data_IF_226311216639
#
_entry.id   IF_226311216639
#
_cell.length_a   1.000
_cell.length_b   1.000
_cell.length_c   1.000
_cell.angle_alpha   90.00
_cell.angle_beta   90.00
_cell.angle_gamma   90.00
#
_symmetry.space_group_name_H-M   'P 1'
#
loop_
_entity.id
_entity.type
_entity.pdbx_description
1 polymer ?
#
# COMPACT_ATOMS: atom_id res chain seq x y z
N UNK A 1 20.74 -20.63 2.55
CA UNK A 1 20.84 -19.54 3.02
C UNK A 1 21.26 -18.33 2.88
N UNK A 2 21.10 -17.50 1.80
CA UNK A 2 21.98 -15.93 1.43
C UNK A 2 21.34 -14.84 3.10
N UNK A 3 22.13 -14.87 3.88
CA UNK A 3 22.53 -14.02 5.14
C UNK A 3 22.36 -12.52 4.13
N UNK A 4 22.11 -11.83 3.77
CA UNK A 4 22.36 -10.07 3.52
C UNK A 4 23.56 -9.32 4.74
N UNK A 5 24.33 -10.02 4.53
CA UNK A 5 25.96 -9.25 5.49
C UNK A 5 25.50 -7.97 5.11
N UNK A 6 24.88 -6.83 5.65
CA UNK A 6 25.16 -5.23 5.65
C UNK A 6 26.65 -5.31 6.47
N UNK A 7 27.50 -4.96 5.75
CA UNK A 7 28.88 -4.67 6.69
C UNK A 7 28.42 -2.83 6.89
N UNK A 8 28.32 -2.64 8.54
CA UNK A 8 28.21 -1.83 9.00
C UNK A 8 29.46 -1.58 9.14
N UNK A 9 30.62 -1.08 8.12
CA UNK A 9 32.27 -0.42 8.70
C UNK A 9 31.69 0.63 9.82
N UNK A 10 32.33 0.37 11.18
CA UNK A 10 32.62 0.73 11.98
C UNK A 10 33.10 2.28 11.90
N UNK A 11 32.99 2.93 11.95
CA UNK A 11 33.84 4.18 11.66
C UNK A 11 35.05 4.34 12.86
N UNK A 12 35.76 4.34 12.90
CA UNK A 12 36.61 4.76 13.46
C UNK A 12 36.54 5.95 14.71
N UNK A 13 37.41 5.99 15.80
CA UNK A 13 37.04 7.21 17.15
C UNK A 13 36.61 8.66 15.96
N UNK A 14 38.05 9.07 15.47
CA UNK A 14 37.93 10.24 14.73
C UNK A 14 37.53 10.81 13.32
N UNK A 15 36.54 9.30 12.73
CA UNK A 15 36.12 9.43 11.31
C UNK A 15 35.10 10.66 11.59
N UNK A 16 35.36 11.92 10.45
CA UNK A 16 34.69 12.89 10.39
C UNK A 16 33.34 12.63 9.05
N UNK A 17 33.54 11.22 8.87
CA UNK A 17 32.48 10.83 8.00
C UNK A 17 31.64 10.33 8.47
N UNK A 18 30.03 10.65 7.92
CA UNK A 18 28.94 9.36 8.53
C UNK A 18 28.93 8.66 7.30
N UNK A 19 28.31 7.12 8.18
CA UNK A 19 27.48 6.27 7.22
C UNK A 19 26.39 6.43 6.90
N UNK A 20 25.45 7.03 5.63
CA UNK A 20 24.07 7.10 5.55
C UNK A 20 23.47 5.87 5.22
N UNK A 21 22.71 5.49 6.06
CA UNK A 21 21.54 4.15 5.69
C UNK A 21 20.48 4.90 4.46
N UNK A 22 20.31 4.87 3.06
CA UNK A 22 19.01 5.19 2.95
C UNK A 22 18.52 3.78 2.56
N UNK A 23 17.12 4.13 3.79
CA UNK A 23 16.13 3.07 3.67
C UNK A 23 14.98 3.63 2.86
N UNK A 24 14.01 3.18 2.33
CA UNK A 24 13.18 3.46 1.17
C UNK A 24 12.20 2.93 2.84
N UNK A 25 11.18 3.99 2.01
CA UNK A 25 10.20 4.27 2.53
C UNK A 25 8.65 4.08 2.20
N UNK A 26 7.62 3.61 2.74
CA UNK A 26 6.29 3.52 1.66
C UNK A 26 5.37 3.62 2.60
N UNK A 27 4.54 4.51 2.29
CA UNK A 27 3.48 5.11 3.14
C UNK A 27 1.98 4.08 3.01
N UNK A 28 1.20 3.73 3.99
CA UNK A 28 0.54 2.71 4.38
C UNK A 28 -0.93 3.18 5.20
N UNK A 29 -2.18 3.26 4.38
CA UNK A 29 -3.37 3.79 4.97
C UNK A 29 -3.87 2.74 5.30
N UNK A 30 -4.29 2.32 7.06
CA UNK A 30 -5.19 1.27 7.27
C UNK A 30 -6.79 2.17 7.27
N UNK A 31 -7.70 1.73 6.68
CA UNK A 31 -9.54 2.21 6.39
C UNK A 31 -10.23 1.42 6.33
N UNK A 32 -11.30 1.92 6.93
CA UNK A 32 -12.44 1.34 7.04
C UNK A 32 -13.50 0.89 5.33
N UNK A 33 -12.91 2.04 5.07
CA UNK A 33 -13.36 1.82 3.60
C UNK A 33 -12.53 3.05 2.46
N UNK A 34 -12.82 2.41 1.22
CA UNK A 34 -11.97 2.52 -0.07
C UNK A 34 -12.55 3.85 -0.78
N UNK A 35 -11.30 4.57 -1.04
CA UNK A 35 -11.11 5.42 -1.45
C UNK A 35 -10.49 6.82 -0.60
N UNK A 36 -9.91 8.13 -1.42
CA UNK A 36 -9.61 9.58 -0.53
C UNK A 36 -10.69 10.25 -0.12
N UNK A 37 -10.94 10.22 1.52
CA UNK A 37 -11.53 11.06 2.02
C UNK A 37 -10.79 12.14 2.36
N UNK A 38 -12.09 13.59 2.29
CA UNK A 38 -11.40 14.60 2.90
C UNK A 38 -11.73 14.55 3.94
N UNK A 39 -10.06 14.52 5.05
CA UNK A 39 -10.79 14.06 6.43
C UNK A 39 -9.65 12.69 7.14
N UNK A 40 -9.89 12.80 8.45
CA UNK A 40 -9.61 11.71 9.36
C UNK A 40 -10.53 10.27 9.42
N UNK A 41 -11.38 10.43 8.95
CA UNK A 41 -12.51 9.67 9.30
C UNK A 41 -13.28 8.30 8.86
N UNK A 42 -12.16 7.97 7.74
CA UNK A 42 -11.92 6.77 7.32
C UNK A 42 -10.58 6.12 7.79
N UNK A 43 -9.64 6.19 8.72
CA UNK A 43 -8.35 5.93 9.00
C UNK A 43 -8.62 5.08 10.70
N UNK A 44 -8.20 4.04 10.40
CA UNK A 44 -8.62 2.80 11.85
C UNK A 44 -7.30 3.19 12.44
N UNK A 45 -7.64 3.70 13.81
CA UNK A 45 -7.19 4.23 14.42
C UNK A 45 -6.50 2.95 15.60
N UNK A 46 -5.75 3.35 16.47
CA UNK A 46 -4.99 2.76 17.92
C UNK A 46 -4.89 1.05 17.41
N UNK A 47 -4.68 1.06 16.35
CA UNK A 47 -4.19 -0.76 16.19
C UNK A 47 -2.81 -0.85 16.46
N UNK A 48 -2.18 -1.52 17.06
CA UNK A 48 -0.91 -1.81 17.23
C UNK A 48 -0.16 -2.45 16.27
N UNK A 49 1.10 -2.17 15.43
CA UNK A 49 1.64 -2.83 14.31
C UNK A 49 2.84 -2.95 14.75
N UNK A 50 3.68 -3.96 14.14
CA UNK A 50 4.93 -4.90 13.57
C UNK A 50 5.43 -4.39 12.56
N UNK A 51 6.62 -4.24 12.31
CA UNK A 51 7.42 -4.25 10.85
C UNK A 51 8.53 -5.33 11.26
N UNK A 52 8.78 -5.97 10.61
CA UNK A 52 10.06 -7.36 10.45
C UNK A 52 10.53 -7.55 8.59
N UNK A 53 11.88 -7.39 8.93
CA UNK A 53 12.36 -7.46 7.75
C UNK A 53 13.79 -8.45 7.96
N UNK A 54 14.48 -9.40 7.14
CA UNK A 54 15.69 -10.18 7.87
C UNK A 54 15.04 -11.00 8.93
N UNK A 55 13.89 -11.51 9.40
CA UNK A 55 13.39 -11.93 11.22
C UNK A 55 13.32 -11.35 11.68
N UNK A 56 14.65 -9.80 11.45
CA UNK A 56 14.36 -8.88 13.10
C UNK A 56 13.27 -7.80 13.00
N UNK A 57 12.84 -7.22 13.94
CA UNK A 57 11.88 -5.87 14.31
C UNK A 57 12.29 -4.59 13.92
N UNK A 58 12.00 -3.99 12.93
CA UNK A 58 12.67 -2.66 12.34
C UNK A 58 11.70 -1.97 12.45
N UNK A 59 10.55 -2.09 12.82
CA UNK A 59 9.67 -0.93 13.38
C UNK A 59 8.64 -1.26 14.54
N UNK A 60 7.87 -0.77 15.56
CA UNK A 60 6.81 -0.93 15.59
C UNK A 60 6.13 0.21 15.79
N UNK A 61 4.28 0.87 16.06
CA UNK A 61 4.20 1.52 16.89
C UNK A 61 2.38 1.22 16.71
N UNK A 62 1.94 2.52 17.00
CA UNK A 62 0.03 2.95 16.60
C UNK A 62 -0.41 3.30 16.00
N UNK A 63 -1.25 3.11 15.13
CA UNK A 63 -1.84 3.69 13.89
C UNK A 63 -2.53 4.99 14.21
N UNK A 64 -2.37 6.27 13.94
CA UNK A 64 -2.74 7.41 13.87
C UNK A 64 -4.38 7.38 13.68
N UNK A 65 -4.55 8.91 13.82
CA UNK A 65 -6.37 9.11 13.60
C UNK A 65 -6.73 8.84 12.21
N UNK A 66 -5.74 8.93 12.07
CA UNK A 66 -5.99 8.97 9.93
C UNK A 66 -5.28 7.75 9.02
N UNK A 67 -5.55 6.72 10.39
CA UNK A 67 -4.94 5.13 9.91
C UNK A 67 -3.59 5.03 9.07
N UNK A 68 -2.96 6.70 9.17
CA UNK A 68 -1.44 6.90 7.87
C UNK A 68 -0.04 5.91 8.98
N UNK A 69 0.78 5.18 8.15
CA UNK A 69 1.88 5.15 8.62
C UNK A 69 2.97 4.87 7.68
N UNK A 70 4.02 5.32 8.20
CA UNK A 70 5.43 5.34 6.94
C UNK A 70 5.85 3.94 7.54
N UNK A 71 6.06 3.00 6.87
CA UNK A 71 6.54 1.69 6.77
C UNK A 71 7.91 1.46 6.31
N UNK A 72 8.88 1.43 7.09
CA UNK A 72 10.42 1.24 7.20
C UNK A 72 10.64 -0.09 6.13
N UNK A 73 11.25 -0.38 4.92
CA UNK A 73 11.97 -1.30 4.21
C UNK A 73 12.92 -1.49 3.83
N UNK A 74 14.31 -1.85 5.02
CA UNK A 74 15.50 -2.08 4.50
C UNK A 74 15.45 -3.27 3.57
N UNK A 75 16.15 -2.80 2.32
CA UNK A 75 15.92 -3.87 1.31
C UNK A 75 15.26 -3.83 0.51
N UNK A 76 14.49 -2.99 0.82
CA UNK A 76 13.20 -3.00 -0.28
C UNK A 76 12.27 -3.74 0.05
N UNK A 77 12.02 -4.17 0.93
CA UNK A 77 10.65 -5.41 1.09
C UNK A 77 10.65 -5.77 3.17
N UNK A 78 9.73 -6.08 3.72
CA UNK A 78 9.31 -6.12 4.88
C UNK A 78 8.04 -6.93 5.02
N UNK A 79 7.97 -7.41 5.90
CA UNK A 79 6.20 -7.86 6.48
C UNK A 79 5.84 -6.88 7.56
N UNK A 80 4.52 -6.38 6.93
CA UNK A 80 3.87 -5.97 8.02
C UNK A 80 2.69 -6.31 8.58
N UNK A 81 2.60 -5.92 10.40
CA UNK A 81 1.96 -6.74 10.98
C UNK A 81 1.01 -6.00 11.45
N UNK A 82 -0.37 -6.63 11.81
CA UNK A 82 -1.25 -5.80 12.39
C UNK A 82 -1.84 -6.69 13.58
N UNK A 83 -1.41 -6.35 14.79
CA UNK A 83 -1.81 -6.74 16.42
C UNK A 83 -2.85 -6.28 17.26
N UNK A 84 -3.12 -7.56 17.69
CA UNK A 84 -4.23 -7.27 18.51
C UNK A 84 -4.09 -8.22 19.49
N UNK A 85 -3.61 -7.39 20.79
CA UNK A 85 -3.23 -7.93 22.47
C UNK A 85 -1.70 -8.49 22.28
N UNK A 86 -1.04 -8.38 21.27
CA UNK A 86 0.32 -8.68 21.07
C UNK A 86 0.28 -9.95 20.01
N UNK A 87 -0.71 -10.52 19.46
CA UNK A 87 -0.79 -11.24 17.98
C UNK A 87 -0.92 -10.80 17.09
N UNK A 88 -0.49 -11.34 16.00
CA UNK A 88 -0.62 -10.95 14.71
C UNK A 88 -2.39 -11.04 14.29
N UNK A 89 -3.14 -10.36 13.76
CA UNK A 89 -4.81 -10.61 12.83
C UNK A 89 -4.44 -10.55 11.69
N UNK A 90 -3.24 -10.02 11.23
CA UNK A 90 -3.02 -9.71 9.78
C UNK A 90 -1.92 -9.54 9.17
N UNK A 91 -1.52 -9.96 8.41
CA UNK A 91 0.06 -10.40 7.52
C UNK A 91 -0.02 -9.28 5.98
N UNK A 92 0.83 -8.38 5.89
CA UNK A 92 0.80 -8.36 4.71
C UNK A 92 2.56 -8.21 4.11
N UNK A 93 2.77 -8.35 2.74
CA UNK A 93 4.32 -8.46 2.11
C UNK A 93 4.43 -7.20 1.75
N UNK A 94 5.09 -6.01 1.87
CA UNK A 94 5.35 -4.63 1.69
C UNK A 94 6.49 -4.89 0.29
N UNK A 95 6.30 -4.41 -0.57
CA UNK A 95 7.45 -4.32 -1.37
C UNK A 95 7.83 -3.14 -2.06
N UNK A 96 8.89 -2.71 -2.39
CA UNK A 96 8.86 -1.28 -3.26
C UNK A 96 8.72 -1.77 -4.62
N UNK A 97 7.87 -1.21 -5.04
CA UNK A 97 7.31 -1.11 -6.99
C UNK A 97 8.35 0.01 -7.45
N UNK A 98 9.01 -0.07 -8.04
CA UNK A 98 9.86 0.17 -9.01
C UNK A 98 9.51 0.82 -10.37
N UNK A 99 8.38 -0.38 -11.09
CA UNK A 99 8.25 -0.43 -11.94
C UNK A 99 6.71 0.93 -12.02
N UNK A 100 6.95 1.46 -13.24
CA UNK A 100 5.39 2.71 -13.60
C UNK A 100 4.45 1.40 -13.41
N UNK A 101 2.92 2.43 -13.23
CA UNK A 101 1.32 1.85 -12.91
C UNK A 101 1.19 1.41 -14.67
N UNK A 102 0.53 0.65 -15.16
CA UNK A 102 0.10 0.04 -15.79
C UNK A 102 -0.76 1.45 -16.73
N UNK A 103 -0.94 1.41 -18.20
CA UNK A 103 -1.59 2.84 -18.42
C UNK A 103 -3.07 2.38 -17.94
N UNK A 104 -4.01 3.80 -18.09
CA UNK A 104 -4.82 3.93 -17.29
C UNK A 104 -6.02 3.45 -18.22
N UNK A 105 -6.16 3.06 -19.10
CA UNK A 105 -7.21 2.83 -20.72
C UNK A 105 -6.77 1.21 -20.08
N UNK A 106 -5.78 0.30 -19.78
CA UNK A 106 -5.93 -1.25 -19.58
C UNK A 106 -6.71 -1.55 -18.21
N UNK A 107 -7.09 -2.91 -18.60
CA UNK A 107 -7.52 -3.83 -17.03
C UNK A 107 -6.56 -3.52 -16.09
N UNK A 108 -5.61 -3.68 -15.99
CA UNK A 108 -4.42 -4.10 -15.01
C UNK A 108 -3.97 -2.55 -14.84
N UNK A 109 -4.44 -1.50 -15.50
CA UNK A 109 -4.30 -0.18 -15.02
C UNK A 109 -5.07 0.35 -13.93
N UNK A 110 -6.45 -0.10 -14.56
CA UNK A 110 -7.42 0.46 -13.77
C UNK A 110 -7.75 -0.21 -12.27
N UNK A 111 -7.32 -1.53 -12.51
CA UNK A 111 -7.27 -2.34 -11.38
C UNK A 111 -6.65 -2.10 -9.67
N UNK A 112 -5.20 -1.56 -10.81
CA UNK A 112 -3.72 -1.17 -9.78
C UNK A 112 -4.37 0.09 -9.22
N UNK A 113 -4.66 1.01 -9.87
CA UNK A 113 -5.75 2.14 -9.23
C UNK A 113 -6.36 2.26 -8.36
N UNK A 114 -7.62 1.24 -8.33
CA UNK A 114 -8.32 0.90 -7.76
C UNK A 114 -8.34 -0.06 -6.29
N UNK A 115 -7.04 -0.62 -6.42
CA UNK A 115 -6.28 -1.16 -5.11
C UNK A 115 -5.31 0.13 -4.51
N UNK A 116 -4.24 0.71 -5.09
CA UNK A 116 -3.69 1.94 -4.29
C UNK A 116 -5.20 2.70 -3.44
N UNK A 117 -6.54 2.81 -3.73
CA UNK A 117 -7.70 3.60 -3.20
C UNK A 117 -7.99 2.68 -2.21
N UNK A 118 -7.69 1.32 -1.97
CA UNK A 118 -8.15 0.24 -1.09
C UNK A 118 -9.69 -0.17 -1.43
N UNK A 119 -9.59 -0.34 -2.31
CA UNK A 119 -10.90 -1.08 -3.24
C UNK A 119 -10.91 -3.01 -3.23
N UNK A 120 -11.67 -4.14 -2.75
CA UNK A 120 -10.58 -4.91 -2.63
C UNK A 120 -10.82 -6.02 -4.04
N UNK A 121 -9.89 -6.37 -4.95
CA UNK A 121 -10.47 -6.83 -6.05
C UNK A 121 -10.59 -8.46 -5.74
N UNK A 122 -10.17 -8.99 -4.79
CA UNK A 122 -9.92 -10.22 -4.23
C UNK A 122 -8.19 -10.70 -4.65
N UNK A 123 -8.39 -11.99 -4.80
CA UNK A 123 -6.50 -12.47 -4.74
C UNK A 123 -6.66 -13.24 -5.90
N UNK A 124 -6.92 -13.07 -7.02
CA UNK A 124 -6.37 -13.62 -8.28
C UNK A 124 -5.38 -13.36 -8.79
N UNK A 125 -5.01 -13.69 -10.14
CA UNK A 125 -3.52 -13.36 -10.12
C UNK A 125 -2.08 -13.96 -9.98
N UNK A 126 -1.29 -13.89 -10.51
CA UNK A 126 0.18 -15.13 -10.07
C UNK A 126 0.34 -13.86 -8.99
N UNK A 127 0.47 -12.84 -7.95
CA UNK A 127 0.52 -12.37 -7.26
C UNK A 127 0.01 -12.29 -5.83
N UNK A 128 -1.46 -12.81 -6.13
CA UNK A 128 -2.24 -13.04 -5.18
C UNK A 128 -2.84 -11.58 -4.82
N UNK A 129 -2.87 -10.15 -5.73
CA UNK A 129 -2.83 -8.86 -5.92
C UNK A 129 -4.55 -8.51 -6.52
N UNK A 130 -5.06 -9.63 -7.29
CA UNK A 130 -6.69 -9.41 -7.75
C UNK A 130 -6.29 -8.78 -9.27
N UNK A 131 -5.15 -8.31 -9.45
CA UNK A 131 -4.68 -7.75 -10.72
C UNK A 131 -4.60 -9.15 -12.12
N UNK A 132 -5.99 -8.94 -13.13
CA UNK A 132 -5.78 -9.83 -13.86
C UNK A 132 -5.78 -9.15 -15.64
N UNK A 133 -6.14 -9.61 -16.26
CA UNK A 133 -6.11 -9.26 -17.31
C UNK A 133 -7.36 -9.14 -17.84
N UNK A 134 -8.26 -9.68 -17.05
CA UNK A 134 -9.98 -9.60 -17.54
C UNK A 134 -10.91 -8.55 -15.77
N UNK A 135 -12.09 -8.43 -16.41
CA UNK A 135 -12.84 -7.60 -15.55
C UNK A 135 -13.09 -8.36 -14.34
N UNK A 136 -12.55 -9.16 -13.44
CA UNK A 136 -13.73 -10.07 -12.46
C UNK A 136 -14.94 -9.16 -11.93
N UNK A 137 -16.22 -10.09 -11.39
CA UNK A 137 -16.97 -9.62 -10.55
C UNK A 137 -16.56 -8.81 -9.53
N UNK A 138 -15.45 -8.82 -8.79
CA UNK A 138 -15.08 -7.71 -7.83
C UNK A 138 -14.58 -6.62 -8.33
N UNK A 139 -13.50 -6.66 -9.47
CA UNK A 139 -13.37 -5.42 -10.21
C UNK A 139 -14.49 -4.50 -10.71
N UNK A 140 -15.65 -4.99 -11.20
CA UNK A 140 -17.21 -4.70 -11.92
C UNK A 140 -17.59 -3.71 -10.46
N UNK A 141 -17.91 -4.59 -9.89
CA UNK A 141 -18.13 -3.93 -8.17
C UNK A 141 -17.10 -2.96 -7.32
N UNK A 142 -15.87 -3.05 -8.05
CA UNK A 142 -14.57 -1.73 -7.13
C UNK A 142 -15.38 -1.00 -8.09
N UNK A 143 -15.34 -1.00 -9.74
CA UNK A 143 -15.64 0.31 -10.50
C UNK A 143 -16.98 1.06 -10.05
N UNK A 144 -18.28 0.08 -9.71
CA UNK A 144 -19.23 0.74 -9.19
C UNK A 144 -19.40 0.96 -8.29
N UNK A 145 -18.83 0.61 -6.85
CA UNK A 145 -18.68 1.57 -5.68
C UNK A 145 -17.57 2.52 -5.74
N UNK A 146 -16.55 2.68 -6.73
CA UNK A 146 -15.63 4.18 -7.11
C UNK A 146 -16.79 5.22 -7.63
N UNK A 147 -17.74 4.51 -8.80
CA UNK A 147 -18.26 5.31 -9.39
C UNK A 147 -19.27 6.20 -8.32
N UNK A 148 -19.93 5.44 -7.20
CA UNK A 148 -21.22 5.86 -6.18
C UNK A 148 -20.26 6.64 -5.80
N UNK A 149 -18.81 6.55 -5.14
CA UNK A 149 -18.21 7.33 -4.28
C UNK A 149 -17.74 8.69 -5.10
N UNK A 150 -17.55 8.65 -6.10
CA UNK A 150 -17.35 9.85 -6.91
C UNK A 150 -18.37 10.57 -7.36
N UNK A 151 -19.85 10.14 -7.44
CA UNK A 151 -21.41 10.88 -7.93
C UNK A 151 -21.41 10.55 -9.37
N UNK A 152 -20.69 9.80 -9.77
CA UNK A 152 -20.53 9.63 -11.26
C UNK A 152 -21.60 8.49 -11.27
N UNK A 153 -21.75 8.25 -13.23
CA UNK A 153 -22.54 7.26 -13.88
C UNK A 153 -22.11 5.89 -13.12
N UNK A 154 -22.87 5.41 -12.65
CA UNK A 154 -22.94 4.17 -12.25
C UNK A 154 -23.38 3.06 -13.17
N UNK A 155 -22.31 3.27 -14.18
CA UNK A 155 -22.75 1.95 -15.49
C UNK A 155 -21.73 0.76 -15.32
N UNK A 156 -20.83 0.64 -14.61
CA UNK A 156 -19.93 -0.48 -14.09
C UNK A 156 -18.58 0.04 -15.23
N UNK A 157 -18.66 0.36 -16.35
CA UNK A 157 -17.55 0.67 -17.06
C UNK A 157 -16.80 2.02 -16.93
N UNK A 158 -15.42 1.73 -16.69
CA UNK A 158 -14.31 2.34 -16.44
C UNK A 158 -14.20 3.82 -17.75
N UNK A 159 -15.44 4.13 -17.92
CA UNK A 159 -15.27 5.60 -19.07
C UNK A 159 -14.37 6.41 -18.94
N UNK A 160 -14.16 6.99 -19.66
CA UNK A 160 -12.98 8.40 -20.00
C UNK A 160 -13.43 9.72 -18.71
N UNK A 161 -14.66 9.59 -18.10
CA UNK A 161 -14.85 10.24 -16.79
C UNK A 161 -14.09 9.49 -15.55
N UNK A 162 -14.66 7.80 -15.73
CA UNK A 162 -14.43 7.32 -14.16
C UNK A 162 -13.15 7.47 -13.91
N UNK A 163 -12.18 7.12 -15.42
CA UNK A 163 -10.59 6.96 -15.66
C UNK A 163 -10.25 8.35 -15.15
N UNK A 164 -10.54 10.12 -15.33
CA UNK A 164 -9.89 10.87 -14.66
C UNK A 164 -9.92 10.83 -13.59
N UNK A 165 -11.55 10.68 -12.92
CA UNK A 165 -11.64 10.91 -11.25
C UNK A 165 -10.64 9.74 -10.80
N UNK A 166 -10.52 8.64 -11.37
CA UNK A 166 -9.51 7.01 -10.92
C UNK A 166 -8.46 8.19 -10.82
N UNK A 167 -7.89 8.37 -11.74
CA UNK A 167 -6.09 9.28 -11.73
C UNK A 167 -6.30 10.32 -10.74
N UNK A 168 -7.26 11.32 -10.59
CA UNK A 168 -7.11 12.54 -9.90
C UNK A 168 -7.14 11.83 -8.59
N UNK A 169 -7.94 10.76 -7.83
CA UNK A 169 -8.00 10.29 -6.92
C UNK A 169 -6.68 9.81 -6.38
N UNK A 170 -6.21 9.27 -6.96
CA UNK A 170 -4.67 8.27 -7.06
C UNK A 170 -3.49 9.50 -6.48
N UNK A 171 -3.32 10.42 -7.79
CA UNK A 171 -2.36 11.25 -7.58
C UNK A 171 -2.87 12.39 -6.01
N UNK A 172 -4.15 12.09 -5.30
CA UNK A 172 -4.20 13.05 -3.87
C UNK A 172 -3.81 11.95 -2.91
N UNK A 173 -3.12 10.66 -3.53
CA UNK A 173 -2.35 10.20 -2.77
C UNK A 173 -1.21 10.48 -1.84
N UNK A 174 -0.86 10.72 -0.46
CA UNK A 174 0.55 11.88 -0.37
C UNK A 174 1.56 10.91 0.06
#
# INVERSE_FOLDING_TARGET
>A
MSGFSAFISRLFREATGHNTLNTPTVPIIFQRAPGVATGNDRGISGMDFRVTSGGSVVQTGRTPADGRIIVRLPGGRATLEILHNGNPVATYDVRVRSAALEADNTIPGVQRRLRMLGHQLGHDGPDADGITSDITKLTDRAILDFQIDQKLAFDGHASGTTITNLNTAVNAIP
#
